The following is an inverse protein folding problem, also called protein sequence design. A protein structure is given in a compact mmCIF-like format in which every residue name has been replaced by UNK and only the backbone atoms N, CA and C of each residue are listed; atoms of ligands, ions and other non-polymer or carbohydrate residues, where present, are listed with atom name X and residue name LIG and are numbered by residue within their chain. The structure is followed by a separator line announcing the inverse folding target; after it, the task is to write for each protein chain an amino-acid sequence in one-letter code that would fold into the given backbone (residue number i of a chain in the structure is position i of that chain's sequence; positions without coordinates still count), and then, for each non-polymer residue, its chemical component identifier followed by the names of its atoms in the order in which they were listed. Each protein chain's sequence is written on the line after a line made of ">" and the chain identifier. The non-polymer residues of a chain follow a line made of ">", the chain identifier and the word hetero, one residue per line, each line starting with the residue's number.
data_IF_100529155943
#
_entry.id   IF_100529155943
#
_cell.length_a   1.000
_cell.length_b   1.000
_cell.length_c   1.000
_cell.angle_alpha   90.00
_cell.angle_beta   90.00
_cell.angle_gamma   90.00
#
_symmetry.space_group_name_H-M   'P 1'
#
loop_
_entity.id
_entity.type
_entity.pdbx_description
1 polymer ?
#
# COMPACT_ATOMS: atom_id res chain seq x y z
N UNK A 1 -31.05 -6.07 -18.92
CA UNK A 1 -29.60 -6.62 -19.28
C UNK A 1 -28.16 -5.87 -19.41
N UNK A 2 -28.22 -5.22 -20.62
CA UNK A 2 -26.87 -4.71 -19.99
C UNK A 2 -26.20 -3.93 -19.25
N UNK A 3 -27.19 -3.38 -18.00
CA UNK A 3 -26.84 -2.47 -16.97
C UNK A 3 -26.09 -3.41 -15.84
N UNK A 4 -26.41 -4.83 -15.47
CA UNK A 4 -25.84 -5.76 -15.02
C UNK A 4 -24.31 -5.95 -15.22
N UNK A 5 -24.06 -6.29 -16.70
CA UNK A 5 -23.02 -6.85 -17.12
C UNK A 5 -22.00 -5.83 -17.53
N UNK A 6 -22.22 -4.38 -17.43
CA UNK A 6 -21.77 -3.41 -17.86
C UNK A 6 -21.37 -2.65 -16.12
N UNK A 7 -22.28 -2.58 -15.60
CA UNK A 7 -21.94 -1.05 -14.72
C UNK A 7 -21.31 -2.07 -13.30
N UNK A 8 -21.42 -3.64 -13.04
CA UNK A 8 -21.40 -4.47 -12.54
C UNK A 8 -19.84 -4.06 -12.07
N UNK A 9 -19.00 -5.09 -13.64
CA UNK A 9 -17.46 -4.86 -13.42
C UNK A 9 -16.68 -3.69 -13.53
N UNK A 10 -17.21 -2.85 -13.65
CA UNK A 10 -16.80 -1.11 -13.53
C UNK A 10 -16.66 -1.06 -12.51
N UNK A 11 -17.56 -1.34 -11.37
CA UNK A 11 -18.22 -0.88 -10.22
C UNK A 11 -16.76 -1.61 -9.43
N UNK A 12 -17.09 -3.15 -9.87
CA UNK A 12 -16.04 -3.69 -9.17
C UNK A 12 -14.08 -3.30 -9.27
N UNK A 13 -14.03 -3.10 -10.59
CA UNK A 13 -12.79 -1.73 -11.04
C UNK A 13 -12.45 -1.56 -10.71
N UNK A 14 -13.07 0.13 -10.11
CA UNK A 14 -13.36 1.31 -9.29
C UNK A 14 -12.97 0.76 -7.99
N UNK A 15 -13.51 0.21 -7.63
CA UNK A 15 -13.74 -0.61 -5.93
C UNK A 15 -11.92 -1.13 -5.60
N UNK A 16 -11.82 -1.80 -6.77
CA UNK A 16 -10.35 -2.38 -6.67
C UNK A 16 -9.28 -1.26 -6.67
N UNK A 17 -9.29 -0.40 -7.97
CA UNK A 17 -8.21 0.95 -8.04
C UNK A 17 -8.43 1.66 -6.79
N UNK A 18 -9.74 1.94 -6.18
CA UNK A 18 -9.89 2.51 -5.14
C UNK A 18 -8.75 1.75 -3.79
N UNK A 19 -8.93 0.66 -3.51
CA UNK A 19 -8.04 0.06 -2.42
C UNK A 19 -7.15 -0.04 -2.06
N UNK A 20 -6.33 0.08 -3.83
CA UNK A 20 -4.94 -0.17 -4.03
C UNK A 20 -3.97 1.50 -3.61
N UNK A 21 -4.95 2.30 -4.46
CA UNK A 21 -4.40 3.65 -4.24
C UNK A 21 -4.47 3.89 -2.72
N UNK A 22 -6.06 3.52 -1.62
CA UNK A 22 -5.66 4.16 -0.32
C UNK A 22 -4.82 3.34 0.12
N UNK A 23 -4.11 2.08 -0.03
CA UNK A 23 -3.00 1.18 0.48
C UNK A 23 -1.98 1.84 0.61
N UNK A 24 -1.56 2.91 -1.31
CA UNK A 24 -0.49 3.53 -1.28
C UNK A 24 -0.20 4.89 -0.38
N UNK A 25 -1.39 5.56 -0.31
CA UNK A 25 -1.44 6.46 1.01
C UNK A 25 -1.19 6.40 2.00
N UNK A 26 -1.86 4.61 2.65
CA UNK A 26 -1.75 4.30 3.87
C UNK A 26 -0.01 4.29 4.66
N UNK A 27 0.96 3.43 3.76
CA UNK A 27 2.47 3.13 3.76
C UNK A 27 2.63 4.58 3.50
N UNK A 28 2.89 5.80 2.73
CA UNK A 28 3.14 7.19 2.77
C UNK A 28 2.86 7.79 3.79
N UNK A 29 1.80 7.71 4.52
CA UNK A 29 1.42 8.38 5.66
C UNK A 29 1.88 8.02 6.99
N UNK A 30 2.09 6.33 6.80
CA UNK A 30 3.03 5.54 7.76
C UNK A 30 4.47 6.51 8.15
N UNK A 31 4.90 6.47 6.79
CA UNK A 31 6.07 6.60 6.69
C UNK A 31 6.40 8.54 7.20
N UNK A 32 5.65 9.32 6.52
CA UNK A 32 5.97 10.59 6.86
C UNK A 32 5.62 10.54 8.76
N UNK A 33 4.39 9.86 9.18
CA UNK A 33 4.48 9.71 10.42
C UNK A 33 5.81 9.61 11.25
N UNK A 34 6.58 8.30 10.61
CA UNK A 34 7.68 7.79 11.44
C UNK A 34 8.64 8.77 11.64
N UNK A 35 9.11 9.42 10.07
CA UNK A 35 10.16 10.73 10.38
C UNK A 35 9.85 11.70 11.23
N UNK A 36 8.58 12.23 11.15
CA UNK A 36 8.46 12.86 12.26
C UNK A 36 8.23 13.03 13.64
N UNK A 37 8.05 11.79 14.15
CA UNK A 37 8.26 10.89 15.28
C UNK A 37 9.69 10.91 15.90
N UNK A 38 10.66 10.77 14.83
CA UNK A 38 11.76 10.59 14.92
C UNK A 38 12.25 8.86 15.28
N UNK A 39 11.57 8.14 14.24
CA UNK A 39 11.49 6.43 14.13
C UNK A 39 13.46 6.38 13.55
N UNK A 40 13.95 5.17 14.36
CA UNK A 40 15.04 4.77 13.73
C UNK A 40 14.58 4.06 12.34
N UNK A 41 15.25 4.29 11.41
CA UNK A 41 15.44 4.50 9.53
C UNK A 41 15.05 2.82 9.90
N UNK A 42 15.78 2.11 10.35
CA UNK A 42 15.80 0.40 10.52
C UNK A 42 14.80 0.09 10.81
N UNK A 43 13.75 0.43 12.42
CA UNK A 43 12.52 0.03 12.41
C UNK A 43 11.54 0.39 11.70
N UNK A 44 11.33 1.93 11.40
CA UNK A 44 10.44 2.45 9.87
C UNK A 44 10.57 1.48 9.19
N UNK A 45 11.94 0.96 8.46
CA UNK A 45 11.90 0.23 6.97
C UNK A 45 11.08 -0.86 7.48
N UNK A 46 11.43 -1.45 8.76
CA UNK A 46 10.99 -2.99 8.75
C UNK A 46 9.35 -2.65 8.98
N UNK A 47 8.96 -1.64 9.70
CA UNK A 47 7.43 -1.59 9.58
C UNK A 47 6.87 -1.17 8.39
N UNK A 48 7.56 -0.67 6.68
CA UNK A 48 6.88 -0.37 5.90
C UNK A 48 6.87 -1.74 5.38
N UNK A 49 7.86 -2.37 5.11
CA UNK A 49 8.44 -3.63 4.69
C UNK A 49 7.06 -4.92 5.21
N UNK A 50 5.83 -4.10 6.27
CA UNK A 50 5.19 -5.19 6.65
C UNK A 50 3.57 -4.72 5.78
N UNK A 51 3.89 -3.48 5.05
CA UNK A 51 2.30 -3.14 4.23
C UNK A 51 2.65 -3.82 2.68
N UNK A 52 3.92 -4.19 2.58
CA UNK A 52 4.28 -4.84 1.08
C UNK A 52 3.69 -6.11 1.22
N UNK A 53 2.94 -6.30 0.19
CA UNK A 53 1.88 -7.82 -0.03
C UNK A 53 2.86 -9.38 0.08
N UNK A 54 2.66 -9.98 0.06
CA UNK A 54 3.26 -11.51 0.25
C UNK A 54 3.89 -12.04 -1.36
N UNK A 55 4.06 -11.18 -2.01
CA UNK A 55 4.66 -12.06 -3.53
C UNK A 55 5.35 -10.72 -3.60
N UNK A 56 5.54 -9.66 -3.56
CA UNK A 56 6.49 -8.75 -3.96
C UNK A 56 7.74 -8.56 -3.05
N UNK A 57 8.48 -8.43 -3.52
CA UNK A 57 10.29 -8.76 -3.02
C UNK A 57 10.37 -7.55 -2.29
N UNK A 58 10.81 -7.86 -0.76
CA UNK A 58 10.97 -6.99 -0.01
C UNK A 58 12.69 -7.30 0.23
N UNK A 59 13.25 -5.98 -0.91
CA UNK A 59 14.41 -5.54 -0.84
C UNK A 59 14.73 -4.41 0.63
N UNK A 60 15.37 -5.31 1.45
CA UNK A 60 15.96 -4.15 2.80
C UNK A 60 16.93 -3.10 1.88
N UNK A 61 17.06 -1.99 2.29
CA UNK A 61 17.91 -0.96 2.25
C UNK A 61 19.36 -0.87 3.23
N UNK A 62 18.95 -1.70 4.43
CA UNK A 62 20.32 -1.88 5.34
C UNK A 62 20.95 -2.95 5.26
N UNK A 63 20.75 -4.14 4.71
CA UNK A 63 21.34 -5.42 4.33
C UNK A 63 22.25 -4.79 2.87
N UNK A 64 23.55 -5.08 3.64
CA UNK A 64 24.88 -4.78 2.61
C UNK A 64 25.34 -6.29 3.32
#
# INVERSE_FOLDING_TARGET
>A
MCSYAIFGPFGHKLKAKSKDIIKEKTVLLEGILGIANGENPRDLENKLLNYIAPGEPKKSQFEG
#
